data_IF_046675659182
#
_entry.id   IF_046675659182
#
_cell.length_a   1.000
_cell.length_b   1.000
_cell.length_c   1.000
_cell.angle_alpha   90.00
_cell.angle_beta   90.00
_cell.angle_gamma   90.00
#
_symmetry.space_group_name_H-M   'P 1'
#
loop_
_entity.id
_entity.type
_entity.pdbx_description
1 polymer ?
#
# COMPACT_ATOMS: atom_id res chain seq x y z
N UNK A 1 28.90 0.72 -14.33
CA UNK A 1 27.77 0.06 -14.16
C UNK A 1 26.48 0.16 -13.73
N UNK A 2 26.11 -0.05 -14.90
CA UNK A 2 24.47 0.68 -15.24
C UNK A 2 23.69 -0.45 -14.54
N UNK A 3 23.27 -0.18 -13.48
CA UNK A 3 22.14 -1.60 -12.86
C UNK A 3 21.08 -1.32 -13.67
N UNK A 4 20.58 -2.35 -14.86
CA UNK A 4 19.04 -2.52 -14.80
C UNK A 4 18.44 -2.23 -13.80
N UNK A 5 17.25 -1.28 -13.53
CA UNK A 5 16.77 -1.11 -12.58
C UNK A 5 15.30 -2.06 -12.77
N UNK A 6 15.28 -2.99 -12.53
CA UNK A 6 13.87 -4.08 -13.26
C UNK A 6 13.01 -3.15 -13.19
N UNK A 7 12.24 -3.66 -14.26
CA UNK A 7 10.89 -2.80 -14.10
C UNK A 7 9.79 -3.31 -13.26
N UNK A 8 9.39 -2.48 -12.88
CA UNK A 8 8.57 -2.91 -11.66
C UNK A 8 7.36 -3.81 -12.65
N UNK A 9 7.18 -5.19 -11.94
CA UNK A 9 5.98 -6.03 -12.82
C UNK A 9 4.34 -5.23 -12.71
N UNK A 10 4.40 -4.18 -11.65
CA UNK A 10 3.16 -3.31 -11.55
C UNK A 10 3.42 -1.50 -11.12
N UNK A 11 3.04 -0.66 -11.70
CA UNK A 11 3.03 0.55 -11.42
C UNK A 11 1.43 0.62 -10.76
N UNK A 12 0.95 1.37 -10.01
CA UNK A 12 -0.49 1.46 -9.53
C UNK A 12 -0.14 3.36 -8.57
N UNK A 13 -0.91 4.00 -9.73
CA UNK A 13 -1.38 5.27 -9.39
C UNK A 13 -2.10 5.89 -8.36
N UNK A 14 -1.39 6.37 -7.54
CA UNK A 14 -2.63 6.76 -6.48
C UNK A 14 -3.25 8.05 -6.50
N UNK A 15 -4.54 7.75 -7.56
CA UNK A 15 -5.65 8.55 -7.47
C UNK A 15 -6.69 8.90 -6.73
N UNK A 16 -6.75 7.67 -6.17
CA UNK A 16 -8.11 7.26 -4.79
C UNK A 16 -7.76 6.42 -3.78
N UNK A 17 -7.47 6.82 -3.05
CA UNK A 17 -6.91 5.92 -1.41
C UNK A 17 -7.68 4.94 -1.24
N UNK A 18 -9.06 4.95 -1.24
CA UNK A 18 -10.21 3.57 -0.83
C UNK A 18 -9.84 2.72 -2.34
N UNK A 19 -10.08 2.94 -3.78
CA UNK A 19 -9.48 1.91 -5.21
C UNK A 19 -8.18 1.19 -4.57
N UNK A 20 -6.76 1.85 -4.51
CA UNK A 20 -5.70 1.77 -4.22
C UNK A 20 -5.93 1.32 -3.01
N UNK A 21 -6.18 0.71 -1.76
CA UNK A 21 -6.00 0.22 -0.58
C UNK A 21 -7.32 -1.26 -0.87
N UNK A 22 -8.25 -1.15 -1.64
CA UNK A 22 -8.77 -2.15 -2.06
C UNK A 22 -8.08 -3.37 -2.95
N UNK A 23 -7.35 -2.28 -4.03
CA UNK A 23 -6.38 -3.07 -5.22
C UNK A 23 -5.76 -3.93 -4.10
N UNK A 24 -4.64 -3.48 -3.26
CA UNK A 24 -3.97 -3.92 -2.55
C UNK A 24 -4.18 -5.42 -1.73
N UNK A 25 -5.15 -5.29 -1.09
CA UNK A 25 -5.83 -5.87 -0.07
C UNK A 25 -6.33 -7.17 -1.31
N UNK A 26 -7.05 -7.10 -2.10
CA UNK A 26 -7.36 -7.99 -2.73
C UNK A 26 -6.42 -8.79 -3.17
N UNK A 27 -5.59 -8.18 -3.68
CA UNK A 27 -4.22 -8.71 -4.36
C UNK A 27 -3.21 -9.59 -3.46
N UNK A 28 -3.53 -9.25 -2.05
CA UNK A 28 -1.84 -9.80 -0.86
C UNK A 28 -2.77 -10.45 0.25
N UNK A 29 -3.92 -9.92 0.42
CA UNK A 29 -4.80 -10.67 1.83
C UNK A 29 -5.22 -12.55 1.16
N UNK A 30 -5.34 -12.52 -0.18
CA UNK A 30 -6.03 -13.49 -0.48
C UNK A 30 -4.93 -15.06 -0.70
N UNK A 31 -4.19 -15.21 0.53
CA UNK A 31 -3.21 -16.48 0.64
C UNK A 31 -1.90 -16.02 1.64
N UNK A 32 -1.65 -14.89 1.73
CA UNK A 32 0.27 -14.72 2.14
C UNK A 32 0.19 -14.37 3.57
N UNK A 33 -0.63 -13.77 3.90
CA UNK A 33 -0.37 -13.61 5.84
C UNK A 33 -1.49 -13.42 6.20
N UNK A 34 -2.06 -13.61 7.53
CA UNK A 34 -2.88 -13.81 8.67
C UNK A 34 -2.97 -12.10 8.73
N UNK A 35 -4.44 -11.84 9.55
CA UNK A 35 -4.41 -10.14 9.67
C UNK A 35 -3.88 -9.75 11.25
N UNK A 36 -3.59 -10.85 12.15
CA UNK A 36 -2.31 -10.28 12.84
C UNK A 36 -1.07 -10.70 13.12
N UNK A 37 -0.45 -11.33 11.66
CA UNK A 37 0.77 -10.80 11.44
C UNK A 37 0.86 -9.54 10.68
N UNK A 38 -0.24 -9.11 9.95
CA UNK A 38 -0.16 -7.91 8.90
C UNK A 38 -0.13 -6.46 9.88
N UNK A 39 -0.96 -6.51 11.22
CA UNK A 39 -0.71 -5.56 12.21
C UNK A 39 0.31 -5.81 12.99
N UNK A 40 1.29 -6.89 13.56
CA UNK A 40 2.54 -6.81 14.59
C UNK A 40 3.39 -5.99 13.50
N UNK A 41 3.43 -6.65 11.81
CA UNK A 41 4.61 -6.42 10.79
C UNK A 41 4.22 -4.89 10.32
N UNK A 42 3.47 -4.38 10.22
CA UNK A 42 2.89 -2.94 9.67
C UNK A 42 2.61 -2.30 10.60
N UNK A 43 2.18 -2.03 12.24
CA UNK A 43 2.16 -1.51 12.77
C UNK A 43 0.53 -0.89 12.66
N UNK A 44 -0.29 -1.12 11.80
CA UNK A 44 -1.05 -0.49 11.18
C UNK A 44 -2.43 -1.20 11.44
N UNK A 45 -3.20 -0.70 11.94
CA UNK A 45 -4.77 -1.66 12.67
C UNK A 45 -5.50 -2.11 11.43
N UNK A 46 -6.22 -3.27 11.63
CA UNK A 46 -6.66 -3.73 10.27
C UNK A 46 -7.75 -2.36 10.10
N UNK A 47 -8.72 -2.06 11.92
CA UNK A 47 -9.49 -1.35 11.47
C UNK A 47 -9.09 0.13 10.96
N UNK A 48 -8.06 0.56 10.49
CA UNK A 48 -7.54 1.98 10.02
C UNK A 48 -7.60 1.46 8.37
N UNK A 49 -7.22 0.35 8.43
CA UNK A 49 -6.73 -0.13 6.69
C UNK A 49 -8.72 -0.20 6.11
N UNK A 50 -9.97 -0.86 6.77
CA UNK A 50 -10.70 -0.66 6.82
C UNK A 50 -11.39 1.33 6.69
N UNK A 51 -11.35 1.36 7.06
CA UNK A 51 -11.49 2.72 6.69
C UNK A 51 -11.02 3.62 5.90
N UNK A 52 -9.95 3.62 5.34
CA UNK A 52 -9.55 3.68 4.59
C UNK A 52 -9.92 2.94 3.05
N UNK A 53 -10.23 1.55 3.11
CA UNK A 53 -10.92 1.43 1.98
C UNK A 53 -12.14 1.65 1.84
N UNK A 54 -12.51 1.92 2.76
CA UNK A 54 -14.21 2.85 2.75
C UNK A 54 -14.37 3.89 2.59
N UNK A 55 -13.31 4.82 2.48
CA UNK A 55 -12.81 6.41 2.18
C UNK A 55 -13.08 7.17 3.32
N UNK A 56 -13.62 6.57 4.58
CA UNK A 56 -14.21 7.22 5.75
C UNK A 56 -12.86 8.29 6.43
N UNK A 57 -11.85 7.67 6.30
CA UNK A 57 -10.35 8.77 6.75
C UNK A 57 -9.38 8.23 5.66
N UNK A 58 -8.91 9.16 5.74
CA UNK A 58 -7.33 9.21 4.79
C UNK A 58 -5.99 9.11 5.50
N UNK A 59 -5.61 7.88 5.08
CA UNK A 59 -3.78 7.62 6.28
C UNK A 59 -3.50 8.85 6.09
N UNK A 60 -2.46 8.98 6.92
CA UNK A 60 -1.27 9.69 7.14
C UNK A 60 -0.51 8.74 6.43
N UNK A 61 0.41 10.07 5.62
CA UNK A 61 1.55 9.09 5.00
C UNK A 61 2.63 7.94 5.22
N UNK A 62 3.00 8.31 6.55
CA UNK A 62 3.60 7.27 7.23
C UNK A 62 2.82 5.99 7.03
N UNK A 63 1.25 5.89 7.75
CA UNK A 63 0.97 4.34 8.20
C UNK A 63 1.05 3.78 6.54
N UNK A 64 0.31 4.93 5.67
CA UNK A 64 0.61 4.74 3.99
C UNK A 64 1.59 3.55 3.88
N UNK A 65 2.64 4.28 3.82
CA UNK A 65 3.90 3.43 3.49
C UNK A 65 4.35 2.76 4.14
N UNK A 66 3.86 2.25 5.59
CA UNK A 66 4.26 0.98 6.69
C UNK A 66 3.32 0.23 5.68
N UNK A 67 2.33 0.47 5.63
CA UNK A 67 0.69 -1.06 5.02
C UNK A 67 1.46 -1.07 3.60
N UNK A 68 1.75 -0.40 2.41
CA UNK A 68 2.33 -0.62 1.31
C UNK A 68 3.77 -1.96 1.30
N UNK A 69 5.25 -1.35 2.10
CA UNK A 69 6.16 -1.90 2.80
C UNK A 69 5.42 -3.31 2.78
N UNK A 70 4.57 -3.66 3.85
CA UNK A 70 4.27 -4.94 4.33
C UNK A 70 4.11 -5.42 3.17
N UNK A 71 3.27 -5.68 2.46
CA UNK A 71 2.78 -5.94 1.11
C UNK A 71 3.34 -6.03 0.15
N UNK A 72 4.78 -5.91 0.09
CA UNK A 72 5.96 -5.85 -0.67
C UNK A 72 5.95 -4.60 -1.73
N UNK A 73 5.32 -3.67 -1.60
CA UNK A 73 5.17 -2.50 -2.96
C UNK A 73 5.95 -1.30 -1.99
N UNK A 74 6.63 -0.84 -3.16
CA UNK A 74 7.56 0.57 -2.77
C UNK A 74 6.28 1.86 -3.08
N UNK A 75 6.86 2.70 -2.05
CA UNK A 75 5.80 3.89 -2.25
C UNK A 75 6.94 5.25 -3.33
N UNK A 76 6.57 5.50 -4.41
CA UNK A 76 7.03 6.82 -4.99
C UNK A 76 6.50 7.69 -4.88
N UNK A 77 6.54 8.79 -4.54
CA UNK A 77 6.55 10.27 -4.78
C UNK A 77 7.54 10.65 -6.06
N UNK A 78 6.29 11.35 -6.77
CA UNK A 78 6.92 11.95 -8.29
C UNK A 78 5.93 12.85 -8.33
N UNK A 79 7.29 14.03 -8.26
CA UNK A 79 6.84 15.71 -8.47
C UNK A 79 5.85 15.45 -9.74
N UNK A 80 4.53 16.09 -9.83
CA UNK A 80 3.88 16.61 -11.09
C UNK A 80 4.60 17.54 -11.61
N UNK A 81 4.79 17.53 -12.87
CA UNK A 81 5.68 18.81 -14.02
C UNK A 81 3.71 19.56 -14.10
N UNK A 82 4.77 20.97 -14.29
CA UNK A 82 3.22 21.71 -14.28
C UNK A 82 3.64 21.79 -16.21
#
# INVERSE_FOLDING_TARGET
>A
MNGKMDKPDQEITLNDVSRTVTSLIDKHIQGTMCRVDFELRSGVSIRSIYKWRNGTHDPKMSYFIAFANTLGYDVIMRRKKR
#
